data_IF_133294022030
#
_entry.id   IF_133294022030
#
_cell.length_a   1.000
_cell.length_b   1.000
_cell.length_c   1.000
_cell.angle_alpha   90.00
_cell.angle_beta   90.00
_cell.angle_gamma   90.00
#
_symmetry.space_group_name_H-M   'P 1'
#
loop_
_entity.id
_entity.type
_entity.pdbx_description
1 polymer ?
#
# COMPACT_ATOMS: atom_id res chain seq x y z
N UNK A 1 -4.50 14.29 -9.42
CA UNK A 1 -4.91 13.16 -9.78
C UNK A 1 -4.35 11.85 -8.83
N UNK A 2 -4.91 11.08 -8.74
CA UNK A 2 -4.74 10.18 -7.58
C UNK A 2 -3.71 8.99 -8.30
N UNK A 3 -2.84 8.96 -7.46
CA UNK A 3 -1.50 7.81 -8.04
C UNK A 3 -1.82 6.57 -7.61
N UNK A 4 -1.27 5.61 -8.80
CA UNK A 4 -1.10 4.11 -8.25
C UNK A 4 -0.20 3.36 -7.84
N UNK A 5 0.07 2.89 -7.06
CA UNK A 5 1.20 2.13 -6.28
C UNK A 5 0.75 0.75 -6.66
N UNK A 6 1.67 -0.27 -7.48
CA UNK A 6 1.60 -1.42 -7.66
C UNK A 6 2.34 -1.94 -7.00
N UNK A 7 1.39 -3.17 -6.01
CA UNK A 7 2.78 -4.25 -5.31
C UNK A 7 2.54 -5.59 -5.74
N UNK A 8 4.00 -5.81 -5.92
CA UNK A 8 4.30 -6.70 -6.98
C UNK A 8 4.46 -7.88 -6.16
N UNK A 9 4.07 -8.21 -4.63
CA UNK A 9 4.73 -9.38 -3.88
C UNK A 9 4.03 -10.43 -4.08
N UNK A 10 3.10 -10.59 -4.98
CA UNK A 10 2.48 -12.33 -5.64
C UNK A 10 2.95 -12.10 -6.66
N UNK A 11 3.55 -11.79 -7.18
CA UNK A 11 4.32 -12.36 -8.73
C UNK A 11 6.14 -12.64 -8.19
N UNK A 12 6.53 -12.39 -7.23
CA UNK A 12 7.30 -13.37 -5.98
C UNK A 12 7.01 -14.32 -5.67
N UNK A 13 5.95 -14.58 -5.02
CA UNK A 13 4.76 -15.59 -4.84
C UNK A 13 4.79 -16.67 -5.48
N UNK A 14 4.49 -16.56 -6.73
CA UNK A 14 4.38 -17.03 -8.29
C UNK A 14 6.13 -17.68 -7.70
N UNK A 15 6.95 -16.94 -8.42
CA UNK A 15 7.99 -17.84 -8.25
C UNK A 15 8.50 -18.96 -6.85
N UNK A 16 8.13 -18.06 -5.79
CA UNK A 16 9.08 -18.89 -4.40
C UNK A 16 7.95 -20.38 -4.23
N UNK A 17 6.61 -20.54 -4.86
CA UNK A 17 5.75 -21.66 -5.13
C UNK A 17 7.04 -22.95 -5.58
N UNK A 18 8.14 -22.66 -6.58
CA UNK A 18 8.82 -23.53 -7.53
C UNK A 18 10.50 -23.14 -6.49
N UNK A 19 10.33 -21.94 -5.96
CA UNK A 19 11.99 -21.55 -5.69
C UNK A 19 12.73 -21.46 -6.99
N UNK A 20 12.65 -20.86 -7.82
CA UNK A 20 12.72 -20.52 -9.11
C UNK A 20 13.09 -18.96 -9.59
N UNK A 21 13.67 -18.90 -10.52
CA UNK A 21 14.02 -17.29 -10.95
C UNK A 21 13.03 -16.88 -12.17
N UNK A 22 11.60 -17.15 -12.03
CA UNK A 22 10.55 -16.41 -12.50
C UNK A 22 9.35 -16.82 -12.18
N UNK A 23 8.78 -16.15 -11.68
CA UNK A 23 8.30 -14.90 -12.74
C UNK A 23 9.57 -13.60 -12.02
N UNK A 24 9.75 -12.57 -12.48
CA UNK A 24 10.89 -12.01 -11.77
C UNK A 24 10.19 -10.19 -11.78
N UNK A 25 9.76 -10.10 -10.25
CA UNK A 25 10.10 -9.50 -9.86
C UNK A 25 10.07 -7.94 -10.68
N UNK A 26 11.21 -7.57 -10.73
CA UNK A 26 11.69 -6.23 -11.26
C UNK A 26 10.90 -6.32 -12.62
N UNK A 27 10.88 -7.56 -13.63
CA UNK A 27 10.56 -7.24 -14.68
C UNK A 27 8.65 -7.11 -14.70
N UNK A 28 8.37 -7.30 -13.63
CA UNK A 28 6.81 -7.00 -13.24
C UNK A 28 6.76 -5.73 -12.92
N UNK A 29 7.56 -4.95 -12.30
CA UNK A 29 7.83 -3.20 -12.06
C UNK A 29 7.97 -2.84 -13.23
N UNK A 30 8.56 -3.29 -14.46
CA UNK A 30 8.76 -2.43 -15.62
C UNK A 30 7.02 -2.83 -16.41
N UNK A 31 6.66 -3.44 -16.52
CA UNK A 31 5.56 -3.96 -16.84
C UNK A 31 4.60 -2.75 -16.28
N UNK A 32 4.28 -3.07 -15.24
CA UNK A 32 3.62 -2.21 -14.44
C UNK A 32 3.56 -1.21 -14.64
N UNK A 33 4.98 0.17 -14.51
CA UNK A 33 5.16 1.22 -14.99
C UNK A 33 4.67 1.52 -16.11
N UNK A 34 4.77 0.54 -17.32
CA UNK A 34 4.57 1.05 -18.99
C UNK A 34 3.27 0.76 -19.05
N UNK A 35 2.23 -0.01 -17.80
CA UNK A 35 0.91 0.00 -17.90
C UNK A 35 0.08 1.30 -17.10
N UNK A 36 1.08 2.18 -16.84
CA UNK A 36 0.64 3.38 -16.12
C UNK A 36 0.30 3.53 -14.45
N UNK A 37 0.91 2.75 -14.17
CA UNK A 37 1.51 2.79 -12.50
C UNK A 37 2.90 3.94 -12.16
N UNK A 38 2.44 4.61 -10.96
CA UNK A 38 3.05 5.96 -10.52
C UNK A 38 4.38 5.36 -9.81
N UNK A 39 4.32 4.33 -8.91
CA UNK A 39 5.02 3.45 -8.20
C UNK A 39 4.88 2.23 -7.90
N UNK A 40 5.88 1.36 -7.37
CA UNK A 40 5.90 0.22 -7.33
C UNK A 40 6.05 -0.13 -5.60
N UNK A 41 5.13 -0.95 -5.00
CA UNK A 41 5.09 -1.33 -3.63
C UNK A 41 5.68 -2.98 -3.80
N UNK A 42 6.61 -3.01 -2.79
CA UNK A 42 7.02 -4.43 -2.21
C UNK A 42 7.03 -4.85 -1.15
N UNK A 43 6.93 -5.50 -0.20
CA UNK A 43 6.78 -5.78 0.93
C UNK A 43 7.74 -6.97 1.13
N UNK A 44 9.22 -6.58 1.96
CA UNK A 44 10.25 -7.26 2.36
C UNK A 44 9.65 -7.71 3.67
N UNK A 45 9.37 -8.84 3.95
CA UNK A 45 8.76 -9.81 5.19
C UNK A 45 10.38 -9.86 5.99
N UNK A 46 10.20 -10.35 7.55
CA UNK A 46 11.02 -10.73 7.75
C UNK A 46 11.47 -12.16 7.41
N UNK A 47 10.76 -13.25 7.07
CA UNK A 47 10.54 -14.22 6.98
C UNK A 47 10.96 -14.67 5.15
N UNK A 48 10.67 -13.74 4.54
CA UNK A 48 11.14 -13.80 2.98
C UNK A 48 10.51 -14.70 2.13
N UNK A 49 9.51 -14.67 2.70
CA UNK A 49 8.42 -15.92 1.99
C UNK A 49 7.90 -15.71 0.36
N UNK A 50 8.44 -14.35 -0.14
CA UNK A 50 8.02 -13.56 -1.69
C UNK A 50 8.95 -12.75 -1.97
N UNK A 51 9.09 -11.68 -1.64
CA UNK A 51 10.22 -10.66 -2.03
C UNK A 51 11.28 -11.09 -1.56
N UNK A 52 12.60 -10.99 -2.09
CA UNK A 52 14.29 -11.55 -1.19
C UNK A 52 14.93 -10.03 -1.46
N UNK A 53 15.95 -9.87 -0.48
CA UNK A 53 16.99 -8.77 -0.48
C UNK A 53 17.44 -8.18 -1.47
N UNK A 54 17.66 -9.37 -2.76
CA UNK A 54 18.31 -9.18 -3.75
C UNK A 54 17.33 -8.37 -4.51
N UNK A 55 16.08 -8.60 -4.66
CA UNK A 55 14.85 -7.80 -5.40
C UNK A 55 14.48 -6.21 -4.74
N UNK A 56 14.73 -6.19 -3.49
CA UNK A 56 14.30 -4.48 -3.44
C UNK A 56 15.86 -4.40 -3.81
N UNK A 57 16.96 -4.45 -3.82
CA UNK A 57 18.17 -3.98 -3.99
C UNK A 57 17.91 -3.69 -5.93
N UNK A 58 17.56 -4.38 -6.98
CA UNK A 58 17.54 -4.48 -8.27
C UNK A 58 16.35 -3.67 -8.75
N UNK A 59 15.08 -3.71 -7.40
CA UNK A 59 13.90 -2.52 -7.46
C UNK A 59 14.34 -1.30 -7.35
N UNK A 60 15.32 -0.93 -6.61
CA UNK A 60 15.67 0.14 -6.56
C UNK A 60 16.69 0.87 -7.34
N UNK A 61 17.39 0.37 -8.07
CA UNK A 61 18.06 0.59 -9.36
C UNK A 61 17.54 1.03 -10.53
N UNK A 62 16.15 0.84 -10.67
CA UNK A 62 14.75 1.72 -11.42
C UNK A 62 14.37 3.00 -11.54
N UNK A 63 15.86 3.43 -11.99
CA UNK A 63 15.32 5.22 -11.36
C UNK A 63 14.64 5.87 -11.71
N UNK A 64 13.92 5.21 -12.71
CA UNK A 64 12.62 6.53 -12.96
C UNK A 64 10.95 5.48 -12.15
N UNK A 65 11.03 4.95 -11.37
CA UNK A 65 10.18 4.34 -11.34
C UNK A 65 10.10 4.34 -9.22
N UNK A 66 9.12 5.02 -8.92
CA UNK A 66 9.36 5.19 -7.38
C UNK A 66 8.82 3.96 -6.73
N UNK A 67 9.83 3.53 -5.43
CA UNK A 67 9.68 2.56 -4.30
C UNK A 67 9.26 2.75 -3.22
N UNK A 68 8.14 2.12 -2.79
CA UNK A 68 7.76 2.24 -1.56
C UNK A 68 7.54 0.79 -0.94
N UNK A 69 8.59 0.58 -0.02
CA UNK A 69 9.17 -0.41 0.97
C UNK A 69 7.68 -0.71 2.04
N UNK A 70 7.55 -1.66 2.06
CA UNK A 70 7.05 -2.09 3.05
C UNK A 70 7.59 -3.22 4.06
N UNK A 71 7.91 -2.67 5.28
CA UNK A 71 8.62 -3.21 6.33
C UNK A 71 7.84 -3.85 7.64
N UNK A 72 8.91 -4.60 8.39
CA UNK A 72 7.86 -4.28 9.91
C UNK A 72 9.37 -3.38 10.57
N UNK A 73 8.54 -3.02 11.59
CA UNK A 73 9.36 -1.88 12.37
C UNK A 73 10.78 -2.08 13.11
N UNK A 74 11.24 -3.34 12.57
CA UNK A 74 12.39 -3.92 13.34
C UNK A 74 13.97 -3.20 12.39
N UNK A 75 15.07 -3.68 14.12
CA UNK A 75 16.31 -3.10 13.33
C UNK A 75 16.71 -3.46 12.30
N UNK A 76 16.71 -4.40 11.89
CA UNK A 76 16.92 -5.04 10.78
C UNK A 76 16.27 -4.66 9.55
N UNK A 77 15.48 -4.48 9.75
CA UNK A 77 14.88 -3.61 8.40
C UNK A 77 14.69 -1.86 8.27
N UNK A 78 14.95 -1.90 9.34
CA UNK A 78 14.91 -0.13 9.32
C UNK A 78 16.75 0.25 8.62
N UNK A 79 17.37 -1.80 8.94
CA UNK A 79 18.74 -1.30 8.66
C UNK A 79 18.88 -1.20 7.04
N UNK A 80 17.52 -2.09 6.62
CA UNK A 80 17.74 -2.61 5.32
C UNK A 80 17.27 -1.32 4.29
N UNK A 81 16.37 -1.20 5.31
CA UNK A 81 16.15 0.42 4.45
C UNK A 81 16.83 1.92 4.01
N UNK A 82 17.39 1.91 5.31
CA UNK A 82 18.59 3.09 5.23
C UNK A 82 19.90 2.80 4.48
N UNK A 83 19.84 1.45 3.81
CA UNK A 83 21.05 1.42 2.68
C UNK A 83 20.44 1.62 2.05
N UNK A 84 19.21 0.87 1.30
CA UNK A 84 18.17 0.74 -0.02
C UNK A 84 18.00 2.42 -0.75
N UNK A 85 17.34 3.09 0.88
CA UNK A 85 16.96 4.32 0.38
C UNK A 85 15.94 3.87 -0.30
N UNK A 86 14.50 3.48 -0.34
CA UNK A 86 13.51 3.45 -0.89
C UNK A 86 13.12 5.62 -1.36
N UNK A 87 12.16 5.58 -1.74
CA UNK A 87 11.82 7.08 -1.92
C UNK A 87 10.93 6.88 -0.95
N UNK A 88 10.03 5.85 -0.56
CA UNK A 88 8.96 5.66 0.27
C UNK A 88 9.18 4.70 1.40
N UNK A 89 9.45 4.55 3.35
CA UNK A 89 9.07 3.33 3.45
C UNK A 89 7.79 3.22 4.22
N UNK A 90 7.04 2.14 4.21
CA UNK A 90 5.53 2.12 5.13
C UNK A 90 6.07 0.89 6.08
N UNK A 91 5.23 1.37 7.01
CA UNK A 91 5.55 0.44 8.61
C UNK A 91 4.31 -0.30 8.37
N UNK A 92 3.90 -1.29 8.16
CA UNK A 92 3.19 -2.41 8.67
C UNK A 92 3.06 -3.48 9.73
N UNK A 93 2.47 -3.76 10.41
CA UNK A 93 2.17 -5.41 11.22
C UNK A 93 2.38 -6.54 10.71
N UNK A 94 3.92 -7.17 11.02
CA UNK A 94 4.07 -8.38 10.50
C UNK A 94 3.62 -9.47 11.73
N UNK A 95 2.90 -10.37 11.58
CA UNK A 95 3.12 -11.55 12.54
C UNK A 95 3.10 -12.93 11.81
N UNK A 96 4.21 -13.46 11.97
CA UNK A 96 4.48 -14.48 11.94
C UNK A 96 3.33 -15.81 11.25
N UNK A 97 2.27 -15.94 11.72
CA UNK A 97 1.42 -16.89 11.33
C UNK A 97 0.85 -16.29 10.77
N UNK A 98 0.30 -14.79 10.40
CA UNK A 98 -0.45 -14.56 9.39
C UNK A 98 -0.25 -14.86 7.82
N UNK A 99 -1.58 -15.15 7.08
CA UNK A 99 -1.31 -15.17 5.82
C UNK A 99 -1.34 -13.98 4.84
N UNK A 100 -2.55 -12.78 5.56
CA UNK A 100 -2.23 -11.48 4.70
C UNK A 100 -2.08 -10.66 6.22
N UNK A 101 -2.13 -9.69 5.89
CA UNK A 101 -2.66 -8.34 6.77
C UNK A 101 -3.45 -8.27 7.50
N UNK A 102 -3.92 -8.50 8.81
CA UNK A 102 -5.53 -8.72 9.25
C UNK A 102 -5.90 -7.33 10.07
N UNK A 103 -5.15 -6.43 9.91
CA UNK A 103 -5.45 -5.01 10.48
C UNK A 103 -4.26 -3.90 10.13
N UNK A 104 -4.26 -3.00 10.73
CA UNK A 104 -3.62 -2.15 10.48
C UNK A 104 -2.67 -1.69 12.28
N UNK A 105 -1.08 -1.36 11.55
CA UNK A 105 -0.35 -1.15 12.69
C UNK A 105 -0.53 -0.17 13.74
N UNK A 106 -0.80 -0.82 14.87
CA UNK A 106 -0.53 -0.06 16.47
C UNK A 106 0.37 0.89 16.23
N UNK A 107 0.17 2.03 16.08
CA UNK A 107 0.88 2.67 16.18
C UNK A 107 0.68 3.99 17.89
N UNK A 108 -0.60 4.22 17.90
CA UNK A 108 -1.09 5.05 19.47
C UNK A 108 -0.46 3.80 20.34
N UNK A 109 -0.23 2.27 20.68
CA UNK A 109 0.08 1.52 21.88
C UNK A 109 1.69 1.63 21.69
N UNK A 110 2.27 2.08 20.70
CA UNK A 110 3.46 1.48 20.31
C UNK A 110 4.42 2.63 20.20
N UNK A 111 3.76 3.95 20.12
CA UNK A 111 4.65 5.60 19.93
C UNK A 111 5.75 5.54 20.35
N UNK A 112 6.33 5.54 21.15
CA UNK A 112 7.74 5.82 21.90
C UNK A 112 8.88 4.65 21.07
N UNK A 113 8.94 3.89 20.52
CA UNK A 113 9.26 2.68 19.44
C UNK A 113 9.16 3.09 18.25
N UNK A 114 8.48 3.74 17.39
CA UNK A 114 7.72 3.97 16.21
C UNK A 114 8.81 5.19 15.97
N UNK A 115 8.53 6.60 16.81
CA UNK A 115 8.52 7.49 17.07
C UNK A 115 10.26 7.89 16.87
N UNK A 116 11.27 6.59 17.15
CA UNK A 116 12.91 6.57 17.36
C UNK A 116 12.74 5.59 15.30
N UNK A 117 12.02 4.85 15.03
CA UNK A 117 11.91 4.21 13.93
C UNK A 117 12.18 5.16 12.75
N UNK A 118 10.70 5.85 12.89
CA UNK A 118 10.62 7.08 11.82
C UNK A 118 11.72 8.20 11.99
N UNK A 119 11.94 8.57 12.86
CA UNK A 119 13.39 9.44 13.24
C UNK A 119 14.68 8.67 12.22
N UNK A 120 14.80 7.60 12.30
CA UNK A 120 16.25 6.98 11.84
C UNK A 120 15.79 7.01 10.25
N UNK A 121 14.52 6.57 9.94
CA UNK A 121 14.21 6.44 8.35
C UNK A 121 14.24 8.22 8.01
N UNK A 122 13.56 8.79 8.01
CA UNK A 122 13.34 10.42 8.18
C UNK A 122 15.31 11.34 8.25
N UNK A 123 16.32 10.62 8.88
CA UNK A 123 17.40 11.18 8.86
C UNK A 123 18.20 10.71 8.09
N UNK A 124 18.06 9.51 7.34
CA UNK A 124 18.11 8.51 5.90
C UNK A 124 17.58 9.47 4.15
N UNK A 125 16.74 10.31 4.81
CA UNK A 125 16.01 11.26 3.52
C UNK A 125 14.91 10.22 2.94
N UNK A 126 14.10 9.30 3.64
CA UNK A 126 13.46 8.11 3.82
C UNK A 126 11.98 9.12 3.68
N UNK A 127 11.16 8.91 3.07
CA UNK A 127 9.33 9.43 3.30
C UNK A 127 8.74 8.09 4.08
N UNK A 128 8.67 8.31 5.59
CA UNK A 128 7.50 7.64 6.18
C UNK A 128 6.03 7.58 5.98
N UNK A 129 6.03 6.40 6.05
CA UNK A 129 4.61 6.06 5.88
C UNK A 129 3.80 5.28 6.64
N UNK A 130 2.96 5.08 7.40
CA UNK A 130 2.41 3.87 8.43
C UNK A 130 0.75 3.50 7.85
N UNK A 131 0.63 2.12 7.53
CA UNK A 131 -0.42 1.42 7.40
C UNK A 131 -1.39 1.34 8.74
N UNK A 132 -2.27 2.04 9.30
CA UNK A 132 -2.94 2.00 10.27
C UNK A 132 -4.52 1.82 9.45
N UNK A 133 -5.46 1.23 10.75
CA UNK A 133 -6.73 0.87 10.55
C UNK A 133 -7.19 2.50 10.86
N UNK A 134 -8.73 2.94 10.34
CA UNK A 134 -10.00 4.27 10.08
C UNK A 134 -10.31 4.52 11.15
N UNK A 135 -9.42 5.00 12.11
CA UNK A 135 -9.22 5.19 13.56
C UNK A 135 -8.44 6.33 13.80
N UNK A 136 -8.98 7.05 14.65
CA UNK A 136 -8.85 9.09 14.35
C UNK A 136 -7.76 8.83 15.52
N UNK A 137 -7.74 7.45 16.58
CA UNK A 137 -6.49 7.75 17.49
C UNK A 137 -5.00 7.41 17.01
N UNK A 138 -5.67 6.21 15.74
CA UNK A 138 -4.01 5.82 15.32
C UNK A 138 -3.60 7.16 14.53
N UNK A 139 -4.57 7.48 14.16
CA UNK A 139 -3.94 8.76 12.89
C UNK A 139 -3.48 10.21 13.94
N UNK A 140 -3.80 10.24 14.58
CA UNK A 140 -3.41 11.33 15.59
C UNK A 140 -1.57 10.94 16.30
N UNK A 141 -1.81 9.71 16.52
CA UNK A 141 -0.54 8.79 16.82
C UNK A 141 -0.07 8.84 15.90
N UNK A 142 0.14 8.63 14.44
CA UNK A 142 1.06 8.87 13.55
C UNK A 142 1.59 10.46 12.85
N UNK A 143 0.84 11.46 13.29
CA UNK A 143 1.26 12.44 13.55
C UNK A 143 1.98 12.76 14.49
N UNK A 144 1.82 12.36 15.41
CA UNK A 144 2.66 12.39 17.04
C UNK A 144 4.61 11.76 17.05
N UNK A 145 4.13 11.14 16.02
CA UNK A 145 5.34 10.17 15.31
C UNK A 145 6.48 10.63 14.61
N UNK A 146 5.63 11.62 13.96
CA UNK A 146 6.34 12.38 12.64
C UNK A 146 5.92 11.25 11.26
N UNK A 147 5.39 10.66 11.12
CA UNK A 147 5.06 9.93 9.51
C UNK A 147 4.52 11.13 9.09
N UNK A 148 5.10 11.13 7.42
CA UNK A 148 4.45 11.83 6.59
C UNK A 148 3.28 11.73 5.54
N UNK A 149 2.96 10.40 5.59
CA UNK A 149 1.92 9.48 5.10
C UNK A 149 1.37 8.72 5.86
N UNK A 150 0.37 8.40 5.69
CA UNK A 150 -1.05 7.20 6.11
C UNK A 150 -1.57 6.84 5.23
N UNK A 151 -1.50 5.61 5.15
CA UNK A 151 -2.21 4.52 4.57
C UNK A 151 -3.22 3.76 5.04
N UNK A 152 -4.76 4.17 4.89
CA UNK A 152 -5.61 3.47 5.49
C UNK A 152 -5.98 1.67 5.22
N UNK A 153 -6.07 1.34 5.81
CA UNK A 153 -6.17 -0.11 5.91
C UNK A 153 -8.07 -0.34 5.48
N UNK A 154 -7.82 -0.63 3.99
CA UNK A 154 -8.95 -0.88 2.76
C UNK A 154 -9.78 -2.19 3.40
N UNK A 155 -9.50 -3.03 4.32
CA UNK A 155 -9.99 -4.17 4.18
C UNK A 155 -11.15 -4.66 4.70
N UNK A 156 -11.83 -3.81 5.82
CA UNK A 156 -12.89 -4.23 6.31
C UNK A 156 -13.86 -3.57 5.01
N UNK A 157 -13.95 -2.38 4.21
CA UNK A 157 -14.30 -1.68 3.25
C UNK A 157 -14.73 -3.08 2.30
N UNK A 158 -13.62 -3.43 1.82
CA UNK A 158 -13.52 -4.59 1.10
C UNK A 158 -14.33 -5.83 1.23
N UNK A 159 -13.93 -6.27 2.60
CA UNK A 159 -14.97 -7.25 3.07
C UNK A 159 -16.93 -7.21 3.29
N UNK A 160 -16.71 -5.69 3.47
CA UNK A 160 -18.05 -5.70 3.85
C UNK A 160 -19.51 -5.75 2.87
N UNK A 161 -17.97 -5.12 1.27
CA UNK A 161 -18.91 -4.82 0.00
C UNK A 161 -18.72 -6.55 -0.18
N UNK A 162 -17.91 -7.56 -0.54
CA UNK A 162 -17.92 -8.94 -0.73
C UNK A 162 -19.22 -9.70 -0.32
N UNK A 163 -19.60 -9.23 1.49
CA UNK A 163 -20.27 -9.75 2.13
C UNK A 163 -21.59 -9.43 1.65
N UNK A 164 -21.61 -8.48 1.15
CA UNK A 164 -23.02 -7.89 0.74
C UNK A 164 -23.61 -7.57 -0.82
N UNK A 165 -22.50 -8.50 -1.33
CA UNK A 165 -23.40 -8.78 -2.86
C UNK A 165 -22.43 -7.66 -3.67
N UNK A 166 -21.83 -7.28 -3.26
CA UNK A 166 -21.06 -5.80 -4.18
C UNK A 166 -22.03 -5.08 -4.12
N UNK A 167 -22.70 -4.98 -3.07
CA UNK A 167 -23.30 -3.75 -3.35
C UNK A 167 -22.76 -2.36 -2.62
N UNK A 168 -22.72 -1.43 -3.16
CA UNK A 168 -22.18 0.12 -2.40
C UNK A 168 -22.54 1.06 -1.80
N UNK A 169 -23.97 0.68 -1.95
CA UNK A 169 -25.21 1.48 -1.65
C UNK A 169 -25.44 0.98 0.24
N UNK A 170 -24.85 -0.77 0.44
CA UNK A 170 -25.43 -1.85 1.52
C UNK A 170 -24.70 -0.35 2.27
N UNK A 171 -25.76 -0.43 3.55
CA UNK A 171 -25.29 0.85 5.24
C UNK A 171 -23.99 0.15 5.69
N UNK A 172 -24.20 -1.66 5.67
CA UNK A 172 -22.40 -1.37 6.09
C UNK A 172 -21.41 -1.22 5.22
N UNK A 173 -21.57 -1.52 4.08
CA UNK A 173 -20.61 -0.81 2.72
C UNK A 173 -20.29 0.88 3.33
N UNK A 174 -21.62 1.20 2.88
CA UNK A 174 -21.49 2.78 3.35
C UNK A 174 -20.68 3.66 4.47
N UNK A 175 -21.39 2.61 5.81
CA UNK A 175 -20.56 2.79 7.28
C UNK A 175 -18.87 2.57 6.91
N UNK A 176 -18.32 1.78 6.72
CA UNK A 176 -16.82 1.42 6.61
C UNK A 176 -16.58 2.68 5.25
N UNK A 177 -16.99 3.35 4.46
CA UNK A 177 -16.08 3.81 3.33
C UNK A 177 -16.46 5.58 4.39
N UNK A 178 -17.58 5.47 5.05
CA UNK A 178 -17.45 6.91 5.76
C UNK A 178 -16.36 6.40 7.11
N UNK A 179 -15.77 5.72 7.53
CA UNK A 179 -14.79 6.02 8.82
C UNK A 179 -13.36 5.86 7.52
N UNK A 180 -12.99 5.32 6.39
CA UNK A 180 -12.12 6.07 5.72
C UNK A 180 -12.26 7.38 5.51
N UNK A 181 -13.26 7.73 5.18
CA UNK A 181 -13.47 9.41 4.95
C UNK A 181 -12.95 10.51 5.55
N UNK A 182 -13.40 9.74 6.97
CA UNK A 182 -13.38 10.67 8.91
C UNK A 182 -12.00 10.72 8.64
N UNK A 183 -11.55 9.47 8.24
CA UNK A 183 -10.06 9.42 9.14
C UNK A 183 -8.75 10.03 7.68
N UNK A 184 -9.01 10.22 6.05
CA UNK A 184 -8.72 10.79 5.63
C UNK A 184 -8.70 12.62 5.70
N UNK A 185 -9.97 12.94 6.21
CA UNK A 185 -10.07 14.02 6.81
C UNK A 185 -8.89 14.49 8.18
N UNK A 186 -8.58 13.96 8.71
CA UNK A 186 -8.07 13.76 9.57
C UNK A 186 -6.65 14.18 9.71
N UNK A 187 -6.30 12.93 8.95
CA UNK A 187 -4.68 12.80 8.46
C UNK A 187 -4.03 14.15 7.54
N UNK A 188 -4.96 14.78 6.47
CA UNK A 188 -4.77 15.82 5.77
C UNK A 188 -4.92 17.10 6.52
N UNK A 189 -6.12 17.27 7.72
CA UNK A 189 -6.15 18.44 8.72
C UNK A 189 -4.54 18.36 9.66
N UNK A 190 -4.21 17.18 9.82
CA UNK A 190 -2.64 17.37 10.78
C UNK A 190 -1.27 17.24 9.59
N UNK A 191 -1.61 17.64 8.61
CA UNK A 191 -0.74 17.88 6.48
C UNK A 191 -0.03 16.74 6.79
N UNK A 192 -1.00 15.70 6.54
CA UNK A 192 0.04 14.36 6.32
C UNK A 192 -0.92 14.02 4.77
N UNK A 193 -0.14 13.08 4.30
CA UNK A 193 -0.41 12.90 3.50
C UNK A 193 -1.41 11.76 2.97
N UNK A 194 -2.81 11.68 2.28
CA UNK A 194 -3.94 10.06 2.85
C UNK A 194 -3.84 9.60 1.51
N UNK A 195 -3.07 8.67 1.63
CA UNK A 195 -3.12 7.05 1.16
C UNK A 195 -3.97 5.96 1.57
N UNK A 196 -4.53 5.19 0.70
CA UNK A 196 -5.13 3.98 0.96
C UNK A 196 -5.05 2.49 0.04
N UNK A 197 -5.41 1.39 0.97
CA UNK A 197 -4.95 0.25 0.17
C UNK A 197 -5.31 -0.85 0.94
N UNK A 198 -5.04 -1.77 0.48
CA UNK A 198 -5.15 -3.38 0.69
C UNK A 198 -6.64 -3.97 0.34
N UNK A 199 -7.04 -5.17 -0.16
CA UNK A 199 -7.93 -5.63 -0.82
C UNK A 199 -8.72 -5.05 -1.51
N UNK A 200 -8.57 -3.69 -2.23
CA UNK A 200 -8.74 -3.32 -3.17
C UNK A 200 -9.02 -3.80 -4.79
N UNK A 201 -10.04 -3.71 -5.40
CA UNK A 201 -9.84 -4.61 -6.37
C UNK A 201 -10.77 -3.92 -7.85
N UNK A 202 -11.07 -4.16 -9.11
CA UNK A 202 -11.81 -3.32 -10.16
C UNK A 202 -13.29 -3.65 -9.79
N UNK A 203 -14.03 -4.21 -9.01
CA UNK A 203 -15.20 -3.83 -8.25
C UNK A 203 -15.58 -3.16 -7.24
N UNK A 204 -14.09 -2.53 -6.34
CA UNK A 204 -14.46 -1.99 -5.30
C UNK A 204 -13.91 -0.63 -5.11
N UNK A 205 -12.67 -0.42 -5.82
CA UNK A 205 -11.64 0.46 -6.10
C UNK A 205 -12.84 1.92 -5.74
N UNK A 206 -13.63 1.96 -6.57
CA UNK A 206 -14.31 3.82 -7.10
C UNK A 206 -14.43 4.30 -6.49
N UNK A 207 -15.39 3.80 -5.01
CA UNK A 207 -15.69 4.31 -4.41
C UNK A 207 -14.92 5.12 -3.43
N UNK A 208 -13.38 4.69 -3.23
CA UNK A 208 -12.82 4.86 -2.70
C UNK A 208 -11.73 5.88 -3.00
N UNK A 209 -11.70 5.58 -4.91
CA UNK A 209 -10.92 6.60 -5.42
C UNK A 209 -12.10 8.07 -5.78
N UNK A 210 -12.93 7.93 -5.57
CA UNK A 210 -13.95 9.55 -5.15
C UNK A 210 -13.48 10.09 -4.13
N UNK A 211 -13.44 9.37 -2.92
CA UNK A 211 -12.92 9.88 -1.47
C UNK A 211 -11.75 11.22 -1.70
N UNK A 212 -12.30 12.12 -0.95
CA UNK A 212 -11.30 13.55 -1.33
C UNK A 212 -10.22 13.66 -0.69
N UNK A 213 -9.15 13.95 -1.53
CA UNK A 213 -7.87 13.98 -0.90
C UNK A 213 -7.00 12.72 -1.01
N UNK A 214 -7.52 11.54 -1.87
CA UNK A 214 -7.06 10.36 -1.36
C UNK A 214 -5.35 11.23 -2.46
N UNK A 215 -4.46 10.52 -2.14
CA UNK A 215 -3.19 10.84 -2.80
C UNK A 215 -2.58 9.44 -4.02
N UNK A 216 -2.71 8.46 -3.03
CA UNK A 216 -2.19 6.76 -3.56
C UNK A 216 -3.26 6.00 -3.48
N UNK A 217 -3.16 4.99 -4.32
CA UNK A 217 -4.26 4.17 -3.75
C UNK A 217 -2.89 2.91 -4.07
N UNK A 218 -2.43 1.85 -3.53
CA UNK A 218 -1.42 1.05 -3.05
C UNK A 218 -2.60 -0.22 -3.58
N UNK A 219 -2.83 -1.21 -4.38
CA UNK A 219 -3.19 -2.10 -4.74
C UNK A 219 -1.97 -3.14 -5.33
N UNK A 220 -2.38 -4.85 -5.25
CA UNK A 220 -0.97 -5.58 -5.14
C UNK A 220 -1.93 -7.16 -5.99
N UNK A 221 -2.64 -7.77 -5.02
CA UNK A 221 -3.54 -9.27 -5.17
C UNK A 221 -4.14 -8.81 -6.49
N UNK A 222 -5.24 -7.89 -6.66
CA UNK A 222 -6.26 -8.30 -7.40
C UNK A 222 -5.69 -7.70 -8.97
N UNK A 223 -4.38 -6.77 -8.93
CA UNK A 223 -3.90 -6.46 -10.57
C UNK A 223 -2.78 -7.94 -10.97
N UNK A 224 -2.25 -8.49 -10.16
CA UNK A 224 -1.39 -9.62 -10.36
C UNK A 224 -2.57 -11.00 -10.33
N UNK A 225 -3.89 -11.07 -10.25
CA UNK A 225 -4.58 -12.12 -10.30
C UNK A 225 -5.00 -11.91 -11.93
N UNK A 226 -5.16 -10.33 -11.77
CA UNK A 226 -6.08 -10.12 -13.36
C UNK A 226 -4.97 -10.07 -14.40
N UNK A 227 -3.33 -10.06 -14.18
CA UNK A 227 -2.36 -10.17 -15.26
C UNK A 227 -2.39 -11.49 -15.29
N UNK A 228 -2.61 -12.86 -14.49
CA UNK A 228 -2.46 -14.07 -14.97
C UNK A 228 -3.75 -14.31 -16.41
N UNK A 229 -4.72 -13.28 -16.42
CA UNK A 229 -5.42 -13.40 -18.22
C UNK A 229 -4.88 -12.61 -19.11
N UNK A 230 -4.55 -11.03 -19.02
CA UNK A 230 -4.10 -10.39 -19.80
C UNK A 230 -3.04 -9.79 -19.96
N UNK A 231 -1.68 -10.48 -18.60
CA UNK A 231 -0.71 -9.50 -18.67
C UNK A 231 -0.91 -8.26 -17.89
N UNK A 232 0.67 -8.16 -17.10
CA UNK A 232 0.96 -7.47 -16.43
C UNK A 232 0.14 -5.81 -16.74
N UNK A 233 1.14 -5.20 -17.68
CA UNK A 233 0.42 -4.14 -18.64
C UNK A 233 -0.77 -3.66 -18.40
N UNK A 234 -1.35 -4.63 -19.34
CA UNK A 234 -2.83 -4.41 -19.19
C UNK A 234 -3.34 -4.56 -18.18
N UNK A 235 -3.26 -4.90 -16.77
CA UNK A 235 -4.03 -4.85 -15.89
C UNK A 235 -3.83 -3.82 -15.57
N UNK A 236 -2.56 -3.25 -15.03
CA UNK A 236 -2.29 -2.22 -14.77
C UNK A 236 -2.80 -0.97 -14.89
N UNK A 237 -2.98 -1.10 -16.52
CA UNK A 237 -4.18 0.54 -17.50
C UNK A 237 -5.24 0.07 -17.41
N UNK A 238 -6.01 -1.17 -16.87
CA UNK A 238 -7.12 -0.99 -16.65
C UNK A 238 -7.74 -0.60 -14.89
N UNK A 239 -7.41 -1.05 -14.40
CA UNK A 239 -6.36 -0.22 -13.15
C UNK A 239 -6.89 1.01 -12.73
N UNK A 240 -5.72 1.44 -13.80
CA UNK A 240 -5.28 2.85 -13.35
C UNK A 240 -6.53 3.87 -14.05
N UNK A 241 -7.50 3.03 -15.16
CA UNK A 241 -8.37 3.72 -16.05
C UNK A 241 -9.38 3.65 -14.84
N UNK A 242 -9.60 3.27 -14.26
CA UNK A 242 -10.75 3.00 -12.83
C UNK A 242 -10.54 3.84 -11.95
N UNK A 243 -9.11 4.38 -11.10
CA UNK A 243 -9.11 5.27 -10.51
C UNK A 243 -9.21 6.64 -11.17
N UNK A 244 -8.24 7.10 -12.40
CA UNK A 244 -8.89 7.88 -12.91
C UNK A 244 -10.09 9.03 -13.41
N UNK A 245 -11.02 7.63 -14.00
CA UNK A 245 -12.13 7.75 -14.08
C UNK A 245 -13.14 8.26 -13.08
N UNK A 246 -13.02 7.47 -11.85
CA UNK A 246 -13.60 7.64 -10.70
C UNK A 246 -13.82 8.99 -9.84
N UNK A 247 -11.98 9.13 -9.72
CA UNK A 247 -11.90 10.33 -9.12
C UNK A 247 -12.27 11.95 -10.06
N UNK A 248 -11.99 11.97 -11.62
CA UNK A 248 -12.53 13.07 -12.21
C UNK A 248 -14.36 12.95 -12.20
N UNK A 249 -15.15 12.50 -12.21
CA UNK A 249 -16.40 11.87 -11.57
C UNK A 249 -17.12 12.89 -10.20
N UNK A 250 -16.21 12.68 -9.28
CA UNK A 250 -15.95 13.37 -8.21
C UNK A 250 -15.41 14.82 -8.30
N UNK A 251 -15.05 15.39 -9.38
CA UNK A 251 -14.81 16.69 -9.07
C UNK A 251 -15.12 17.12 -9.91
N UNK A 252 -16.12 16.77 -10.37
CA UNK A 252 -17.69 17.87 -10.91
C UNK A 252 -18.50 18.00 -10.29
#
# INVERSE_FOLDING_TARGET
>A
MIELGVNIDHVATVRQARRTYEPDPVWAAVEAHLGGADGITCHLREDRRHIQDEDVRRLRELTHIRLNLEMAATEEMVDIACRIRPEMAMLVPEGRMEITTEGGLDVASHEAVLKKVVGKLRDAGIVVSVFIDAELRQVEAAARIGAAVCEIHTGPYAHAFHSKGRDAESPAVVSELRKIEKAGEAIRSLGMRFNAGHALNYFNVEPVARLKGVGELHIGHAIVSRALFVGMREAVREMKRLIVEASRAAAR
#
